data_IF_917210379480
#
_entry.id   IF_917210379480
#
_cell.length_a   1.000
_cell.length_b   1.000
_cell.length_c   1.000
_cell.angle_alpha   90.00
_cell.angle_beta   90.00
_cell.angle_gamma   90.00
#
_symmetry.space_group_name_H-M   'P 1'
#
loop_
_entity.id
_entity.type
_entity.pdbx_description
1 polymer ?
#
# COMPACT_ATOMS: atom_id res chain seq x y z
N UNK A 1 -21.12 -4.53 22.04
CA UNK A 1 -19.68 -3.64 21.82
C UNK A 1 -19.96 -2.40 21.09
N UNK A 2 -19.54 -1.37 21.67
CA UNK A 2 -19.26 -0.03 20.25
C UNK A 2 -18.36 -0.34 19.29
N UNK A 3 -17.91 0.80 18.43
CA UNK A 3 -17.04 0.25 17.76
C UNK A 3 -15.72 0.57 18.26
N UNK A 4 -15.24 1.18 18.87
CA UNK A 4 -14.28 1.15 19.75
C UNK A 4 -13.47 0.47 20.18
N UNK A 5 -14.26 -0.30 21.01
CA UNK A 5 -14.54 -1.28 21.67
C UNK A 5 -13.96 -2.63 20.89
N UNK A 6 -14.74 -2.61 19.28
CA UNK A 6 -15.06 -3.68 18.60
C UNK A 6 -13.32 -3.60 18.24
N UNK A 7 -12.74 -2.12 17.86
CA UNK A 7 -11.78 -2.04 17.28
C UNK A 7 -10.65 -2.63 18.40
N UNK A 8 -10.74 -2.29 19.63
CA UNK A 8 -9.30 -2.09 20.70
C UNK A 8 -9.71 -4.02 20.89
N UNK A 9 -10.73 -4.43 21.00
CA UNK A 9 -11.20 -5.98 21.52
C UNK A 9 -9.52 -7.23 19.98
N UNK A 10 -10.15 -6.44 18.73
CA UNK A 10 -10.08 -7.34 17.43
C UNK A 10 -8.35 -6.48 18.08
N UNK A 11 -7.97 -6.03 18.23
CA UNK A 11 -6.19 -5.30 18.23
C UNK A 11 -5.65 -5.82 19.90
N UNK A 12 -6.66 -5.90 20.45
CA UNK A 12 -5.90 -7.18 22.15
C UNK A 12 -5.92 -8.67 22.20
N UNK A 13 -6.87 -9.40 21.67
CA UNK A 13 -7.79 -10.74 21.46
C UNK A 13 -6.58 -11.23 20.58
N UNK A 14 -6.28 -10.36 19.41
CA UNK A 14 -5.61 -11.04 18.14
C UNK A 14 -3.96 -10.67 17.92
N UNK A 15 -2.75 -11.65 17.91
CA UNK A 15 -1.47 -10.98 17.75
C UNK A 15 -1.55 -9.89 16.18
N UNK A 16 -1.68 -8.63 16.42
CA UNK A 16 -1.47 -7.59 15.67
C UNK A 16 0.21 -7.42 15.16
N UNK A 17 0.85 -7.35 14.11
CA UNK A 17 1.71 -7.48 13.02
C UNK A 17 2.23 -5.64 13.79
N UNK A 18 1.54 -4.91 13.74
CA UNK A 18 1.69 -3.73 14.12
C UNK A 18 2.32 -2.84 15.72
N UNK A 19 1.17 -4.17 16.38
CA UNK A 19 1.40 -3.91 17.97
C UNK A 19 3.46 -4.96 18.17
N UNK A 20 3.21 -6.18 18.01
CA UNK A 20 4.34 -7.37 18.54
C UNK A 20 5.04 -7.61 17.42
N UNK A 21 5.48 -7.16 16.17
CA UNK A 21 5.72 -7.46 15.21
C UNK A 21 5.95 -8.75 14.56
N UNK A 22 7.11 -9.53 14.23
CA UNK A 22 7.28 -10.69 14.34
C UNK A 22 6.54 -11.89 14.70
N UNK A 23 6.46 -11.86 16.42
CA UNK A 23 5.56 -12.39 16.91
C UNK A 23 4.26 -13.06 16.41
N UNK A 24 3.73 -11.74 15.81
CA UNK A 24 1.96 -11.95 15.54
C UNK A 24 2.08 -13.01 14.14
N UNK A 25 3.17 -13.36 13.31
CA UNK A 25 3.21 -13.80 12.40
C UNK A 25 3.07 -15.27 12.48
N UNK A 26 2.04 -16.20 11.95
CA UNK A 26 1.46 -17.64 12.07
C UNK A 26 1.57 -17.95 10.61
N UNK A 27 2.99 -19.43 10.20
CA UNK A 27 3.47 -19.43 9.11
C UNK A 27 1.80 -20.76 8.98
N UNK A 28 1.55 -21.00 7.91
CA UNK A 28 0.50 -21.38 7.31
C UNK A 28 -1.13 -20.89 6.81
N UNK A 29 -1.61 -21.88 6.42
CA UNK A 29 -3.08 -21.34 6.38
C UNK A 29 -4.18 -21.59 6.76
N UNK A 30 -3.99 -22.87 7.82
CA UNK A 30 -5.19 -23.86 8.60
C UNK A 30 -6.16 -23.14 9.08
N UNK A 31 -5.81 -21.84 9.77
CA UNK A 31 -6.88 -20.93 10.61
C UNK A 31 -7.61 -20.45 9.34
N UNK A 32 -7.13 -19.68 8.25
CA UNK A 32 -7.77 -18.66 7.25
C UNK A 32 -8.48 -20.09 6.70
N UNK A 33 -8.32 -21.18 6.41
CA UNK A 33 -9.20 -22.13 5.28
C UNK A 33 -10.23 -22.44 6.53
N UNK A 34 -10.03 -22.55 7.91
CA UNK A 34 -11.08 -22.98 8.93
C UNK A 34 -12.25 -22.06 9.02
N UNK A 35 -11.72 -20.54 8.95
CA UNK A 35 -12.54 -19.02 8.87
C UNK A 35 -13.55 -19.36 7.37
N UNK A 36 -12.53 -19.61 6.40
CA UNK A 36 -13.10 -19.53 5.41
C UNK A 36 -14.03 -20.71 4.60
N UNK A 37 -13.94 -21.99 5.37
CA UNK A 37 -15.06 -23.06 5.35
C UNK A 37 -16.23 -22.51 6.33
N UNK A 38 -16.43 -22.14 7.49
CA UNK A 38 -17.07 -21.67 8.47
C UNK A 38 -18.41 -20.43 7.79
N UNK A 39 -17.43 -19.89 7.13
CA UNK A 39 -18.26 -18.82 6.09
C UNK A 39 -19.03 -19.23 4.44
N UNK A 40 -18.84 -20.24 4.45
CA UNK A 40 -19.37 -21.05 3.74
C UNK A 40 -18.50 -20.95 1.85
N UNK A 41 -17.00 -20.51 2.30
CA UNK A 41 -16.04 -20.28 1.23
C UNK A 41 -16.43 -19.01 0.61
N UNK A 42 -16.58 -18.26 1.14
CA UNK A 42 -16.72 -16.65 0.33
C UNK A 42 -15.72 -16.28 -0.67
N UNK A 43 -15.04 -16.40 -0.96
CA UNK A 43 -13.88 -16.13 -1.45
C UNK A 43 -14.36 -16.67 -2.92
N UNK A 44 -15.31 -17.97 -2.73
CA UNK A 44 -15.25 -18.36 -4.60
C UNK A 44 -17.22 -17.67 -5.57
N UNK A 45 -17.29 -16.94 -4.08
CA UNK A 45 -18.49 -16.03 -4.47
C UNK A 45 -18.50 -14.57 -5.45
N UNK A 46 -17.44 -13.95 -5.48
CA UNK A 46 -16.59 -13.36 -6.65
C UNK A 46 -15.38 -13.66 -7.30
N UNK A 47 -15.10 -12.89 -8.23
CA UNK A 47 -13.83 -12.71 -9.19
C UNK A 47 -12.95 -11.86 -8.18
N UNK A 48 -11.65 -12.36 -8.34
CA UNK A 48 -10.11 -11.69 -7.75
C UNK A 48 -9.48 -11.28 -8.40
N UNK A 49 -8.11 -10.25 -8.13
CA UNK A 49 -6.98 -9.68 -8.82
C UNK A 49 -6.37 -9.62 -7.55
N UNK A 50 -5.31 -10.67 -7.71
CA UNK A 50 -4.27 -10.71 -6.66
C UNK A 50 -3.39 -9.70 -6.89
N UNK A 51 -2.69 -8.49 -5.62
CA UNK A 51 -1.91 -7.64 -5.96
C UNK A 51 -0.48 -8.01 -4.69
N UNK A 52 0.63 -8.61 -5.15
CA UNK A 52 1.53 -8.32 -4.29
C UNK A 52 2.69 -7.62 -4.69
N UNK A 53 3.62 -7.79 -3.65
CA UNK A 53 5.04 -6.56 -3.96
C UNK A 53 5.28 -5.90 -2.73
N UNK A 54 6.47 -5.05 -3.12
CA UNK A 54 7.52 -4.53 -1.54
C UNK A 54 6.38 -2.91 -1.66
N UNK A 55 6.56 -2.40 -2.88
CA UNK A 55 6.51 -0.87 -2.80
C UNK A 55 5.32 -1.28 -4.30
N UNK A 56 4.20 0.25 -4.12
CA UNK A 56 3.10 0.03 -4.61
C UNK A 56 1.52 -0.70 -4.97
N UNK A 57 1.74 -1.61 -4.41
CA UNK A 57 0.07 -2.26 -3.66
C UNK A 57 -0.36 -1.47 -3.68
N UNK A 58 -0.77 -0.78 -2.85
CA UNK A 58 -1.99 0.13 -2.56
C UNK A 58 -2.23 1.06 -3.68
N UNK A 59 -1.05 1.63 -4.41
CA UNK A 59 -1.50 2.35 -5.57
C UNK A 59 -2.28 2.06 -6.79
N UNK A 60 -1.69 0.56 -7.31
CA UNK A 60 -1.97 -0.34 -8.14
C UNK A 60 -3.36 -0.92 -7.66
N UNK A 61 -3.66 -1.38 -6.35
CA UNK A 61 -5.29 -1.72 -5.82
C UNK A 61 -5.63 -0.89 -6.33
N UNK A 62 -5.71 0.57 -5.60
CA UNK A 62 -6.44 1.46 -5.64
C UNK A 62 -6.64 2.14 -7.47
N UNK A 63 -6.01 1.86 -8.21
CA UNK A 63 -6.01 3.01 -9.43
C UNK A 63 -6.79 1.63 -10.24
N UNK A 64 -6.81 0.32 -10.32
CA UNK A 64 -7.32 -1.18 -11.12
C UNK A 64 -8.74 -0.69 -9.98
N UNK A 65 -8.90 -0.58 -8.51
CA UNK A 65 -10.44 -0.75 -8.46
C UNK A 65 -11.25 0.95 -9.19
N UNK A 66 -10.94 1.78 -9.05
CA UNK A 66 -11.25 3.12 -9.61
C UNK A 66 -11.16 2.58 -11.40
N UNK A 67 -10.46 2.05 -11.84
CA UNK A 67 -10.90 1.63 -13.42
C UNK A 67 -11.87 0.49 -13.58
N UNK A 68 -11.83 -0.46 -12.19
CA UNK A 68 -13.18 -0.90 -13.03
C UNK A 68 -14.62 -0.13 -12.09
N UNK A 69 -14.23 0.49 -11.28
CA UNK A 69 -15.85 1.12 -10.81
C UNK A 69 -16.26 2.05 -12.14
N UNK A 70 -15.39 2.19 -12.91
CA UNK A 70 -15.49 3.25 -14.06
C UNK A 70 -16.17 2.32 -15.13
N UNK A 71 -15.63 1.44 -15.29
CA UNK A 71 -16.76 -0.03 -16.15
C UNK A 71 -18.34 0.20 -15.45
N UNK A 72 -18.48 0.45 -14.48
CA UNK A 72 -20.04 -0.14 -14.19
C UNK A 72 -20.23 -0.98 -12.73
N UNK A 73 -18.87 -1.63 -12.65
CA UNK A 73 -18.69 -2.93 -11.94
C UNK A 73 -18.91 -2.67 -10.38
N UNK A 74 -19.76 -3.19 -9.53
CA UNK A 74 -19.25 -3.58 -8.29
C UNK A 74 -18.09 -4.41 -7.36
N UNK A 75 -17.41 -2.94 -7.17
CA UNK A 75 -16.17 -3.31 -6.77
C UNK A 75 -16.27 -3.69 -5.26
N UNK A 76 -15.19 -4.61 -4.84
CA UNK A 76 -14.69 -4.64 -3.18
C UNK A 76 -13.44 -4.15 -3.88
N UNK A 77 -12.53 -3.66 -2.57
CA UNK A 77 -11.06 -3.56 -2.16
C UNK A 77 -10.70 -3.87 -1.00
N UNK A 78 -9.69 -4.53 -0.68
CA UNK A 78 -9.13 -5.26 0.35
C UNK A 78 -7.58 -4.75 0.40
N UNK A 79 -7.29 -3.90 1.41
CA UNK A 79 -5.58 -3.21 0.98
C UNK A 79 -5.98 -2.85 3.07
N UNK A 80 -3.78 -2.89 2.66
CA UNK A 80 -3.29 -3.06 4.29
C UNK A 80 -1.85 -2.20 4.31
N UNK A 81 -1.40 -1.53 5.13
CA UNK A 81 -2.34 -0.97 6.41
C UNK A 81 -3.38 0.04 6.08
N UNK A 82 -4.28 0.18 7.16
CA UNK A 82 -4.85 1.62 6.89
C UNK A 82 -4.30 2.56 7.54
N UNK A 83 -4.64 3.62 7.38
CA UNK A 83 -4.12 4.94 8.46
C UNK A 83 -5.00 5.62 9.55
N UNK A 84 -6.15 5.99 9.48
CA UNK A 84 -6.81 6.58 10.13
C UNK A 84 -7.60 5.76 10.98
N UNK A 85 -8.49 5.12 10.22
CA UNK A 85 -9.95 4.07 10.52
C UNK A 85 -9.25 2.98 9.80
N UNK A 86 -9.74 1.86 10.80
CA UNK A 86 -9.65 0.15 10.61
C UNK A 86 -10.20 -0.36 9.17
N UNK A 87 -11.53 0.67 8.86
CA UNK A 87 -12.16 0.61 7.95
C UNK A 87 -11.78 0.78 6.50
N UNK A 88 -10.95 1.27 5.83
CA UNK A 88 -10.53 1.83 5.41
C UNK A 88 -9.59 0.84 4.71
N UNK A 89 -9.62 -0.71 5.29
CA UNK A 89 -8.78 -1.84 4.65
C UNK A 89 -10.11 -2.84 4.17
N UNK A 90 -11.37 -2.55 3.84
CA UNK A 90 -12.48 -2.98 4.06
C UNK A 90 -13.29 -2.08 2.96
N UNK A 91 -13.67 -2.03 1.20
CA UNK A 91 -14.38 -1.09 0.76
C UNK A 91 -15.18 -1.74 -0.51
N UNK A 92 -16.40 -0.80 -0.33
CA UNK A 92 -16.94 -1.48 -1.60
C UNK A 92 -17.26 -0.52 -2.72
N UNK A 93 -17.31 0.14 -3.77
CA UNK A 93 -17.17 0.81 -4.59
C UNK A 93 -16.66 2.42 -3.69
N UNK A 94 -15.43 2.09 -3.52
CA UNK A 94 -14.99 3.23 -2.09
C UNK A 94 -15.34 3.63 -0.88
N UNK A 95 -16.56 3.07 -0.55
CA UNK A 95 -17.36 3.20 0.55
C UNK A 95 -16.57 2.41 1.55
N UNK A 96 -16.44 3.01 2.76
CA UNK A 96 -15.79 1.74 4.06
C UNK A 96 -16.53 0.85 4.42
N UNK A 97 -16.72 -0.66 4.68
CA UNK A 97 -17.81 -1.20 5.43
C UNK A 97 -18.11 -0.40 6.45
N UNK A 98 -19.17 -0.73 7.05
CA UNK A 98 -20.00 0.14 8.05
C UNK A 98 -19.24 -0.30 9.57
N UNK A 99 -19.38 0.32 10.22
CA UNK A 99 -18.84 0.24 11.92
C UNK A 99 -19.59 -1.21 12.23
N UNK A 100 -21.28 -0.83 12.37
CA UNK A 100 -22.38 -1.72 12.70
C UNK A 100 -22.32 -3.17 12.28
N UNK A 101 -21.43 -3.11 10.98
CA UNK A 101 -20.91 -4.94 10.27
C UNK A 101 -20.06 -5.26 11.16
N UNK A 102 -19.21 -4.51 11.01
CA UNK A 102 -17.57 -5.14 12.00
C UNK A 102 -18.41 -5.15 13.06
N UNK A 103 -19.33 -4.65 14.30
CA UNK A 103 -19.66 -4.91 15.26
C UNK A 103 -20.31 -6.22 15.30
N UNK A 104 -21.45 -6.15 14.73
CA UNK A 104 -22.28 -7.63 14.35
C UNK A 104 -21.36 -8.97 14.06
N UNK A 105 -20.31 -8.91 13.48
CA UNK A 105 -19.18 -9.64 12.66
C UNK A 105 -18.69 -10.12 14.23
N UNK A 106 -18.52 -9.46 14.41
CA UNK A 106 -17.31 -9.92 15.91
C UNK A 106 -17.82 -10.42 17.19
N UNK A 107 -19.76 -9.64 17.06
CA UNK A 107 -20.51 -10.47 18.28
C UNK A 107 -21.33 -11.64 17.71
N UNK A 108 -21.21 -11.87 16.54
CA UNK A 108 -21.81 -13.03 16.32
C UNK A 108 -21.32 -14.21 16.39
N UNK A 109 -19.71 -13.85 15.92
CA UNK A 109 -18.60 -15.16 15.40
C UNK A 109 -17.34 -15.18 16.55
N UNK A 110 -17.62 -14.26 17.19
CA UNK A 110 -16.45 -14.92 18.42
C UNK A 110 -16.08 -16.09 18.98
N UNK A 111 -17.60 -16.29 18.94
CA UNK A 111 -17.28 -17.53 20.15
C UNK A 111 -16.93 -19.44 19.08
N UNK A 112 -16.91 -18.62 17.42
CA UNK A 112 -16.31 -19.24 16.84
C UNK A 112 -14.95 -19.71 16.83
N UNK A 113 -14.37 -18.05 16.46
CA UNK A 113 -12.92 -17.84 15.65
C UNK A 113 -12.42 -17.72 17.30
N UNK A 114 -12.77 -17.37 18.56
CA UNK A 114 -11.66 -17.58 19.94
C UNK A 114 -10.72 -18.41 19.88
N UNK A 115 -11.69 -19.89 19.85
CA UNK A 115 -10.68 -20.69 20.26
C UNK A 115 -9.68 -21.66 18.87
N UNK A 116 -10.06 -20.62 18.29
CA UNK A 116 -8.67 -21.02 16.89
C UNK A 116 -7.63 -19.84 17.06
N UNK A 117 -7.48 -18.93 17.90
CA UNK A 117 -6.94 -18.10 18.22
C UNK A 117 -5.96 -17.23 17.16
N UNK A 118 -7.12 -17.01 15.91
CA UNK A 118 -6.53 -16.02 14.78
C UNK A 118 -5.75 -14.86 15.19
N UNK A 119 -4.92 -14.99 13.79
CA UNK A 119 -4.18 -13.31 14.20
C UNK A 119 -5.19 -12.27 13.82
N UNK A 120 -4.75 -11.34 13.77
CA UNK A 120 -5.92 -10.02 13.13
C UNK A 120 -5.75 -9.74 11.84
N UNK A 121 -5.04 -9.96 11.06
CA UNK A 121 -4.73 -10.42 9.61
C UNK A 121 -5.77 -11.38 9.23
N UNK A 122 -5.47 -12.60 10.21
CA UNK A 122 -6.51 -13.48 9.59
C UNK A 122 -8.17 -13.56 9.37
N UNK A 123 -8.33 -13.11 10.90
CA UNK A 123 -9.79 -12.55 11.20
C UNK A 123 -10.63 -10.78 10.05
N UNK A 124 -9.35 -9.99 9.85
CA UNK A 124 -9.78 -9.10 8.92
C UNK A 124 -10.34 -9.61 7.14
N UNK A 125 -8.88 -10.81 7.15
CA UNK A 125 -9.51 -11.29 5.69
C UNK A 125 -10.86 -11.97 5.43
N UNK A 126 -10.63 -12.55 6.61
CA UNK A 126 -12.21 -13.67 6.90
C UNK A 126 -13.53 -12.36 6.93
N UNK A 127 -12.86 -11.59 7.85
CA UNK A 127 -14.48 -10.59 7.47
C UNK A 127 -14.57 -9.83 6.09
N UNK A 128 -13.54 -9.28 5.42
CA UNK A 128 -13.59 -8.55 4.30
C UNK A 128 -14.00 -9.43 3.03
N UNK A 129 -13.90 -10.66 2.86
CA UNK A 129 -14.69 -11.99 2.31
C UNK A 129 -15.64 -12.14 2.37
N UNK A 130 -16.09 -12.54 3.28
CA UNK A 130 -17.38 -12.63 3.98
C UNK A 130 -18.56 -11.10 3.44
N UNK A 131 -18.03 -9.94 3.44
CA UNK A 131 -18.73 -8.37 3.53
C UNK A 131 -18.58 -8.71 1.74
N UNK A 132 -17.78 -8.75 0.81
CA UNK A 132 -17.47 -8.81 -0.56
C UNK A 132 -18.62 -9.81 -1.26
N UNK A 133 -18.85 -11.07 -0.68
CA UNK A 133 -19.46 -11.89 -1.26
C UNK A 133 -21.25 -11.36 -0.43
N UNK A 134 -21.41 -11.05 0.63
CA UNK A 134 -22.78 -10.37 1.09
C UNK A 134 -22.92 -9.83 0.70
N UNK A 135 -22.13 -8.57 -0.11
CA UNK A 135 -22.24 -7.06 -0.88
C UNK A 135 -22.39 -7.33 -2.28
N UNK A 136 -22.42 -9.01 -2.72
CA UNK A 136 -22.52 -9.47 -4.26
C UNK A 136 -21.54 -8.08 -4.92
N UNK A 137 -20.58 -8.16 -5.10
CA UNK A 137 -19.41 -7.36 -5.47
C UNK A 137 -19.05 -8.50 -6.52
N UNK A 138 -18.82 -7.60 -8.01
CA UNK A 138 -18.58 -8.38 -9.49
C UNK A 138 -17.11 -8.33 -9.31
N UNK A 139 -16.12 -8.36 -8.47
CA UNK A 139 -14.94 -8.51 -8.62
C UNK A 139 -14.40 -7.44 -7.29
N UNK A 140 -13.33 -8.13 -6.81
CA UNK A 140 -13.10 -7.54 -5.41
C UNK A 140 -10.90 -7.59 -5.99
N UNK A 141 -10.44 -6.45 -5.60
CA UNK A 141 -8.81 -6.44 -5.70
C UNK A 141 -8.70 -6.60 -4.27
N UNK A 142 -7.51 -7.71 -4.02
CA UNK A 142 -7.26 -8.04 -2.87
C UNK A 142 -5.55 -8.06 -2.77
N UNK A 143 -5.41 -7.13 -2.03
CA UNK A 143 -3.86 -6.80 -1.80
C UNK A 143 -3.21 -7.40 -0.48
N UNK A 144 -2.49 -8.21 -1.20
CA UNK A 144 -1.37 -9.04 0.44
C UNK A 144 -1.00 -8.18 1.11
N UNK A 145 -0.82 -8.95 2.73
CA UNK A 145 -0.42 -8.38 3.12
C UNK A 145 0.95 -8.54 3.62
N UNK A 146 1.34 -9.94 3.83
CA UNK A 146 2.57 -10.10 3.75
C UNK A 146 3.42 -11.11 2.94
N UNK A 147 4.33 -10.92 2.20
CA UNK A 147 4.58 -11.86 1.45
C UNK A 147 4.20 -12.63 0.23
N UNK A 148 3.53 -13.35 0.20
CA UNK A 148 2.48 -13.72 -0.74
C UNK A 148 2.26 -15.19 -0.51
N UNK A 149 2.84 -16.68 -0.60
CA UNK A 149 3.08 -18.10 -0.33
C UNK A 149 2.21 -18.30 1.02
N UNK A 150 2.64 -17.88 2.22
CA UNK A 150 1.55 -17.83 3.42
C UNK A 150 0.80 -16.56 3.79
N UNK A 151 0.36 -15.78 2.79
CA UNK A 151 -0.28 -14.81 3.26
C UNK A 151 -1.94 -15.48 3.40
N UNK A 152 -2.66 -14.43 4.35
CA UNK A 152 -4.03 -15.32 4.19
C UNK A 152 -4.95 -15.24 3.57
N UNK A 153 -4.54 -14.31 2.67
CA UNK A 153 -5.22 -13.27 1.27
C UNK A 153 -5.03 -14.51 -0.03
N UNK A 154 -3.97 -15.70 0.22
CA UNK A 154 -3.76 -16.56 -0.72
C UNK A 154 -4.30 -17.80 -0.91
N UNK A 155 -5.53 -18.06 -0.26
CA UNK A 155 -6.69 -18.71 -0.47
C UNK A 155 -7.87 -18.72 -1.57
N UNK A 156 -7.19 -17.59 -2.50
CA UNK A 156 -7.97 -17.44 -3.82
C UNK A 156 -7.73 -17.88 -4.95
N UNK A 157 -8.16 -18.11 -5.93
CA UNK A 157 -7.83 -17.82 -7.26
C UNK A 157 -8.11 -17.41 -8.17
N UNK A 158 -7.25 -15.72 -8.15
CA UNK A 158 -7.58 -14.85 -8.92
C UNK A 158 -7.52 -15.04 -10.42
N UNK A 159 -8.29 -13.80 -11.42
CA UNK A 159 -8.31 -13.81 -12.52
C UNK A 159 -7.06 -13.42 -12.89
N UNK A 160 -6.24 -12.60 -12.27
CA UNK A 160 -5.16 -12.20 -12.40
C UNK A 160 -4.36 -11.89 -11.41
N UNK A 161 -2.85 -12.34 -11.52
CA UNK A 161 -2.27 -11.95 -10.16
C UNK A 161 -0.92 -10.90 -10.71
N UNK A 162 -0.77 -9.77 -9.85
CA UNK A 162 0.37 -8.70 -10.40
C UNK A 162 1.30 -8.73 -9.12
N UNK A 163 2.61 -8.73 -9.54
CA UNK A 163 3.56 -8.52 -8.39
C UNK A 163 4.33 -6.97 -8.54
N UNK A 164 4.13 -5.87 -7.97
CA UNK A 164 4.53 -4.95 -8.59
C UNK A 164 6.02 -4.21 -8.65
N UNK A 165 6.96 -4.93 -7.86
CA UNK A 165 8.42 -4.78 -7.19
C UNK A 165 8.67 -5.46 -6.19
N UNK A 166 9.93 -5.83 -6.17
CA UNK A 166 10.98 -6.29 -5.22
C UNK A 166 12.05 -5.58 -4.60
N UNK A 167 11.73 -5.34 -3.50
CA UNK A 167 13.07 -4.83 -2.44
C UNK A 167 12.81 -5.37 -1.20
N UNK A 168 13.93 -5.10 -0.58
CA UNK A 168 14.49 -5.16 0.96
C UNK A 168 13.53 -4.65 2.25
N UNK A 169 12.48 -5.23 2.23
CA UNK A 169 11.45 -5.15 3.22
C UNK A 169 10.90 -6.28 4.27
N UNK A 170 10.98 -6.04 5.30
CA UNK A 170 10.44 -7.72 6.26
C UNK A 170 11.47 -8.82 5.98
N UNK A 171 12.77 -8.54 5.72
CA UNK A 171 13.42 -9.41 5.62
C UNK A 171 13.76 -10.51 7.24
N UNK A 172 13.42 -10.32 8.43
CA UNK A 172 13.34 -11.31 9.15
C UNK A 172 12.22 -12.24 8.97
N UNK A 173 11.53 -11.73 8.34
CA UNK A 173 10.48 -13.68 7.53
C UNK A 173 10.72 -13.59 6.01
N UNK A 174 10.90 -12.93 5.39
CA UNK A 174 10.88 -13.05 3.83
C UNK A 174 12.11 -13.44 3.20
N UNK A 175 13.02 -13.94 4.06
CA UNK A 175 14.50 -14.19 4.08
C UNK A 175 15.42 -12.32 3.63
N UNK A 176 16.46 -12.78 3.35
CA UNK A 176 17.65 -11.67 3.47
C UNK A 176 17.94 -11.60 1.60
N UNK A 177 17.85 -12.01 1.04
CA UNK A 177 17.55 -11.78 -0.60
C UNK A 177 16.76 -11.36 -1.35
N UNK A 178 16.92 -10.80 -2.38
CA UNK A 178 15.49 -10.27 -3.24
C UNK A 178 15.46 -11.79 -3.35
N UNK A 179 15.88 -12.33 -4.10
CA UNK A 179 15.45 -13.92 -4.63
C UNK A 179 14.55 -14.88 -3.38
N UNK A 180 14.81 -14.57 -1.97
CA UNK A 180 13.89 -15.08 -0.90
C UNK A 180 12.70 -14.30 -1.15
N UNK A 181 12.88 -13.40 -0.83
CA UNK A 181 11.76 -12.37 -1.08
C UNK A 181 10.32 -12.27 -2.45
N UNK A 182 11.46 -12.73 -3.68
CA UNK A 182 10.75 -12.69 -5.01
C UNK A 182 9.94 -14.13 -4.72
N UNK A 183 10.28 -14.91 -3.84
CA UNK A 183 10.36 -16.64 -4.02
C UNK A 183 8.47 -16.42 -3.30
N UNK A 184 8.49 -15.59 -1.78
CA UNK A 184 7.55 -15.61 -1.27
C UNK A 184 6.53 -14.87 -1.87
N UNK A 185 6.51 -14.06 -2.80
CA UNK A 185 5.32 -13.23 -3.44
C UNK A 185 5.34 -13.73 -4.51
N UNK A 186 6.06 -14.53 -5.06
CA UNK A 186 5.57 -15.54 -6.26
C UNK A 186 4.51 -17.06 -6.05
N UNK A 187 4.58 -16.83 -4.51
CA UNK A 187 3.61 -17.50 -3.96
C UNK A 187 2.09 -17.35 -4.35
N UNK A 188 1.51 -16.02 -5.27
CA UNK A 188 0.77 -15.75 -5.27
C UNK A 188 0.19 -15.94 -7.68
N UNK A 189 1.05 -16.49 -7.76
CA UNK A 189 1.11 -17.25 -9.38
C UNK A 189 -0.01 -18.59 -9.14
N UNK A 190 -0.90 -18.27 -9.72
CA UNK A 190 -1.57 -19.83 -9.54
C UNK A 190 -1.59 -20.65 -10.98
N UNK A 191 -2.24 -21.36 -10.97
CA UNK A 191 -2.34 -22.57 -11.68
C UNK A 191 -3.18 -22.20 -13.14
N UNK A 192 -2.34 -21.96 -14.23
CA UNK A 192 -3.15 -20.93 -15.65
C UNK A 192 -3.46 -19.59 -15.37
N UNK A 193 -3.59 -18.96 -14.68
CA UNK A 193 -3.90 -17.76 -14.27
C UNK A 193 -2.84 -16.76 -14.56
N UNK A 194 -2.98 -15.58 -15.63
CA UNK A 194 -2.06 -14.81 -16.14
C UNK A 194 -0.96 -13.99 -15.10
N UNK A 195 -0.11 -13.94 -14.81
CA UNK A 195 0.36 -12.76 -13.76
C UNK A 195 1.39 -11.70 -14.71
N UNK A 196 1.39 -10.18 -14.50
CA UNK A 196 2.10 -9.30 -14.63
C UNK A 196 3.17 -8.90 -13.34
N UNK A 197 4.26 -8.69 -13.98
CA UNK A 197 5.48 -8.68 -13.30
C UNK A 197 5.79 -7.08 -13.26
N UNK A 198 5.36 -6.24 -12.58
CA UNK A 198 6.14 -5.03 -12.93
C UNK A 198 7.15 -4.88 -13.39
N UNK A 199 8.40 -4.83 -11.87
CA UNK A 199 9.52 -4.73 -12.08
C UNK A 199 10.53 -5.75 -11.59
N UNK A 200 11.14 -6.65 -12.12
CA UNK A 200 11.84 -7.42 -12.14
C UNK A 200 13.65 -6.91 -12.03
N UNK A 201 14.31 -7.52 -11.37
CA UNK A 201 16.01 -7.63 -11.26
C UNK A 201 16.04 -8.71 -11.58
N UNK A 202 17.80 -8.31 -12.30
CA UNK A 202 18.04 -9.94 -12.89
C UNK A 202 18.02 -11.05 -11.58
N UNK A 203 18.47 -10.73 -10.30
CA UNK A 203 18.29 -11.84 -9.56
C UNK A 203 16.85 -12.20 -9.26
N UNK A 204 15.60 -11.53 -9.26
CA UNK A 204 14.67 -12.04 -9.03
C UNK A 204 13.48 -12.56 -10.32
N UNK A 205 13.90 -11.53 -11.09
CA UNK A 205 13.40 -12.43 -12.81
C UNK A 205 12.87 -14.04 -12.96
N UNK A 206 14.28 -14.74 -12.78
CA UNK A 206 14.58 -16.58 -12.64
C UNK A 206 13.58 -16.98 -11.87
N UNK A 207 13.55 -16.57 -10.75
CA UNK A 207 12.55 -16.71 -9.62
C UNK A 207 10.66 -16.87 -10.18
N UNK A 208 10.67 -15.79 -10.79
CA UNK A 208 8.93 -15.76 -11.62
C UNK A 208 8.97 -16.31 -12.39
N UNK A 209 9.87 -16.60 -13.70
CA UNK A 209 9.77 -17.60 -14.76
C UNK A 209 9.85 -18.70 -14.25
N UNK A 210 10.60 -19.44 -13.14
CA UNK A 210 10.12 -21.26 -12.82
C UNK A 210 9.15 -21.02 -12.00
N UNK A 211 8.18 -20.36 -11.15
CA UNK A 211 7.20 -20.45 -10.30
C UNK A 211 6.06 -20.26 -11.78
N UNK A 212 6.22 -19.52 -12.80
CA UNK A 212 5.18 -19.16 -13.50
C UNK A 212 4.89 -20.28 -14.45
N UNK A 213 6.13 -21.10 -15.05
CA UNK A 213 6.02 -22.38 -15.64
C UNK A 213 5.85 -23.16 -14.65
N UNK A 214 6.54 -23.67 -13.80
CA UNK A 214 5.47 -24.59 -12.49
C UNK A 214 4.73 -24.69 -12.82
N UNK A 215 3.67 -23.60 -12.47
CA UNK A 215 2.22 -23.31 -12.75
C UNK A 215 1.14 -23.06 -14.41
N UNK A 216 2.12 -23.60 -15.30
CA UNK A 216 1.61 -22.72 -16.83
C UNK A 216 1.17 -21.53 -16.84
N UNK A 217 1.29 -20.70 -16.47
CA UNK A 217 0.94 -19.44 -16.09
C UNK A 217 1.69 -18.30 -16.72
N UNK A 218 0.78 -18.18 -17.67
CA UNK A 218 1.61 -16.64 -18.60
C UNK A 218 1.93 -15.64 -17.65
N UNK A 219 3.02 -15.30 -18.06
CA UNK A 219 3.52 -14.19 -17.47
C UNK A 219 4.47 -12.99 -18.10
N UNK A 220 4.25 -12.16 -17.49
CA UNK A 220 3.89 -10.73 -18.44
C UNK A 220 5.18 -9.63 -17.63
N UNK A 221 6.64 -9.21 -17.74
CA UNK A 221 7.30 -8.34 -17.45
C UNK A 221 6.88 -6.46 -17.99
N UNK A 222 6.23 -5.76 -17.50
CA UNK A 222 5.96 -4.79 -17.82
C UNK A 222 6.94 -3.93 -17.69
N UNK A 223 8.11 -3.88 -17.60
CA UNK A 223 9.14 -3.33 -17.56
C UNK A 223 10.06 -3.71 -19.17
N UNK A 224 9.77 -4.40 -19.72
CA UNK A 224 10.40 -5.56 -21.07
C UNK A 224 10.00 -4.33 -22.01
N UNK A 225 10.50 -3.94 -23.05
CA UNK A 225 11.00 -2.91 -23.99
C UNK A 225 9.26 -3.38 -24.85
N UNK A 226 9.00 -4.24 -25.47
CA UNK A 226 7.67 -4.57 -26.00
C UNK A 226 6.78 -4.91 -25.26
N UNK A 227 6.81 -4.99 -23.99
CA UNK A 227 5.37 -4.24 -22.52
C UNK A 227 5.29 -3.39 -22.33
N UNK A 228 6.71 -2.07 -22.40
CA UNK A 228 6.73 -1.05 -21.79
C UNK A 228 5.45 0.03 -22.37
N UNK A 229 4.47 0.11 -21.59
CA UNK A 229 3.01 1.05 -22.21
C UNK A 229 3.18 2.67 -21.61
N UNK A 230 4.27 3.39 -20.59
CA UNK A 230 4.17 4.36 -20.26
C UNK A 230 5.50 4.83 -20.67
N UNK A 231 5.77 5.55 -21.94
CA UNK A 231 6.95 5.93 -22.16
C UNK A 231 7.16 7.25 -21.64
N UNK A 232 6.39 8.26 -21.91
CA UNK A 232 6.81 9.23 -20.64
C UNK A 232 6.18 9.54 -19.37
N UNK A 233 6.83 10.00 -18.47
CA UNK A 233 5.95 10.50 -17.08
C UNK A 233 6.15 11.95 -16.93
N UNK A 234 5.42 13.12 -16.49
CA UNK A 234 5.95 14.75 -16.21
C UNK A 234 4.93 14.52 -15.56
N UNK A 235 5.33 15.93 -14.45
CA UNK A 235 4.49 16.65 -13.75
C UNK A 235 3.72 17.95 -14.44
N UNK A 236 2.70 18.23 -14.67
CA UNK A 236 1.78 19.02 -15.52
C UNK A 236 0.64 19.64 -14.37
N UNK A 237 0.53 21.18 -14.13
CA UNK A 237 -0.17 21.45 -13.32
C UNK A 237 -0.77 20.42 -12.20
N UNK A 238 0.04 19.88 -11.23
CA UNK A 238 -0.49 19.53 -10.36
C UNK A 238 -0.90 18.07 -10.22
N UNK A 239 -0.87 17.37 -12.05
CA UNK A 239 -1.25 16.13 -12.00
C UNK A 239 -0.12 15.34 -13.06
N UNK A 240 0.05 14.05 -12.85
CA UNK A 240 1.15 13.12 -13.68
C UNK A 240 0.20 13.21 -15.04
N UNK A 241 1.50 13.70 -16.03
CA UNK A 241 0.57 13.67 -17.66
C UNK A 241 1.34 12.29 -18.16
N UNK A 242 0.95 11.61 -18.59
CA UNK A 242 1.86 9.66 -19.23
C UNK A 242 1.53 9.97 -20.72
N UNK A 243 2.41 9.67 -21.27
CA UNK A 243 1.99 9.50 -22.76
C UNK A 243 2.24 7.99 -22.92
N UNK A 244 1.56 7.39 -23.62
CA UNK A 244 1.53 5.88 -23.37
C UNK A 244 1.80 5.42 -24.83
N UNK A 245 2.01 3.96 -25.03
CA UNK A 245 2.30 3.53 -26.11
C UNK A 245 0.67 3.09 -27.02
N UNK A 246 -0.05 2.67 -26.22
CA UNK A 246 -1.36 1.82 -26.93
C UNK A 246 -2.61 2.75 -26.35
N UNK A 247 -2.78 4.10 -25.56
CA UNK A 247 -3.71 4.80 -24.56
C UNK A 247 -3.77 6.50 -25.45
N UNK A 248 -2.72 7.10 -25.70
CA UNK A 248 -2.42 8.12 -25.93
C UNK A 248 -1.68 8.93 -24.68
N UNK A 249 -2.23 9.89 -24.50
CA UNK A 249 -2.19 10.64 -23.11
C UNK A 249 -3.32 10.37 -22.20
N UNK A 250 -2.53 10.44 -21.22
CA UNK A 250 -3.62 9.77 -19.99
C UNK A 250 -3.25 10.89 -18.55
N UNK A 251 -3.98 11.26 -17.94
CA UNK A 251 -3.65 12.11 -16.79
C UNK A 251 -4.23 11.63 -15.38
N UNK A 252 -3.23 11.35 -15.16
CA UNK A 252 -3.37 10.62 -13.16
C UNK A 252 -3.53 11.48 -12.51
N UNK A 253 -3.90 11.28 -11.12
CA UNK A 253 -4.24 12.06 -9.94
C UNK A 253 -2.86 11.60 -9.05
N UNK A 254 -2.56 10.48 -9.22
CA UNK A 254 -1.61 10.54 -7.94
C UNK A 254 -0.02 11.04 -8.60
N UNK A 255 0.63 12.20 -8.15
CA UNK A 255 1.51 12.81 -8.32
C UNK A 255 3.42 11.89 -7.72
N UNK A 256 3.56 11.04 -6.96
CA UNK A 256 4.58 10.75 -6.72
C UNK A 256 5.24 9.81 -7.98
N UNK A 257 6.47 10.31 -8.41
CA UNK A 257 7.25 10.21 -9.29
C UNK A 257 7.10 8.55 -9.21
N UNK A 258 7.13 7.70 -8.61
CA UNK A 258 7.22 6.05 -8.59
C UNK A 258 5.92 6.04 -8.76
N UNK A 259 5.15 6.41 -9.30
CA UNK A 259 3.45 6.30 -9.91
C UNK A 259 3.94 5.70 -11.48
N UNK A 260 4.86 6.31 -12.15
CA UNK A 260 5.27 6.15 -13.64
C UNK A 260 5.34 4.12 -13.45
N UNK A 261 6.05 3.83 -12.90
CA UNK A 261 6.31 2.34 -12.86
C UNK A 261 5.10 1.83 -12.00
N UNK A 262 4.07 1.93 -11.54
CA UNK A 262 3.10 1.62 -11.14
C UNK A 262 2.16 1.71 -12.04
N UNK A 263 1.86 2.83 -12.82
CA UNK A 263 1.00 3.03 -13.86
C UNK A 263 1.44 1.91 -15.35
N UNK A 264 2.54 1.60 -15.58
CA UNK A 264 3.40 0.89 -16.44
C UNK A 264 2.61 -0.74 -16.10
N UNK A 265 2.77 -1.16 -14.52
CA UNK A 265 2.44 -2.23 -14.35
C UNK A 265 0.62 -2.39 -14.74
N UNK A 266 -0.39 -1.21 -13.69
CA UNK A 266 -1.33 -1.04 -14.46
C UNK A 266 -2.01 -1.31 -15.66
N UNK A 267 -1.58 -0.62 -16.62
CA UNK A 267 -1.58 -0.19 -17.83
C UNK A 267 -1.59 -1.69 -18.73
N UNK A 268 -0.31 -2.61 -18.24
CA UNK A 268 -0.01 -4.20 -18.57
C UNK A 268 -1.30 -4.79 -17.92
N UNK A 269 -1.64 -4.75 -16.96
CA UNK A 269 -3.15 -4.97 -16.57
C UNK A 269 -3.89 -5.50 -16.75
N UNK A 270 -4.27 -3.92 -17.14
CA UNK A 270 -5.86 -3.65 -17.86
C UNK A 270 -5.82 -4.45 -19.41
N UNK A 271 -4.33 -4.70 -19.90
CA UNK A 271 -4.89 -5.08 -21.66
C UNK A 271 -5.16 -6.59 -21.03
N UNK A 272 -4.90 -7.60 -20.21
CA UNK A 272 -5.30 -9.16 -19.65
C UNK A 272 -6.81 -8.58 -19.08
N UNK A 273 -7.11 -7.88 -18.69
CA UNK A 273 -8.54 -7.78 -18.17
C UNK A 273 -9.60 -7.65 -18.88
N UNK A 274 -10.26 -8.90 -19.29
CA UNK A 274 -11.59 -8.48 -20.39
C UNK A 274 -12.90 -8.06 -19.74
N UNK A 275 -12.47 -7.73 -18.76
CA UNK A 275 -14.01 -6.70 -17.85
C UNK A 275 -13.72 -5.39 -18.47
N UNK A 276 -12.82 -4.47 -18.57
CA UNK A 276 -12.13 -3.56 -18.90
C UNK A 276 -12.65 -3.50 -20.69
N UNK A 277 -13.57 -3.01 -21.11
CA UNK A 277 -14.62 -3.69 -22.53
C UNK A 277 -14.48 -1.81 -22.97
N UNK A 278 -14.38 -0.70 -22.30
CA UNK A 278 -14.34 0.76 -22.88
C UNK A 278 -12.89 1.44 -21.93
N UNK A 279 -11.78 0.77 -23.13
CA UNK A 279 -10.80 1.17 -22.34
C UNK A 279 -10.18 2.16 -22.48
N UNK A 280 -10.42 3.19 -23.30
CA UNK A 280 -10.88 4.81 -23.67
C UNK A 280 -11.11 5.30 -22.58
N UNK A 281 -12.25 5.47 -21.93
CA UNK A 281 -12.83 5.93 -21.23
C UNK A 281 -12.61 5.78 -19.57
N UNK A 282 -13.09 4.83 -19.32
CA UNK A 282 -12.66 3.95 -18.05
C UNK A 282 -11.56 4.23 -17.71
N UNK A 283 -10.34 3.75 -18.60
CA UNK A 283 -9.43 4.35 -17.85
C UNK A 283 -8.56 5.99 -17.63
N UNK A 284 -9.56 6.27 -18.27
CA UNK A 284 -8.80 7.91 -18.16
C UNK A 284 -9.60 8.13 -17.02
N UNK A 285 -11.04 8.39 -16.98
CA UNK A 285 -11.87 8.78 -15.46
C UNK A 285 -11.03 8.07 -14.31
N UNK A 286 -10.73 6.66 -14.66
CA UNK A 286 -10.48 5.94 -13.19
C UNK A 286 -9.23 6.73 -13.27
N UNK A 287 -8.38 6.82 -13.73
CA UNK A 287 -6.41 7.16 -13.44
C UNK A 287 -6.90 8.45 -13.08
N UNK A 288 -7.48 9.34 -13.30
CA UNK A 288 -7.72 10.49 -12.93
C UNK A 288 -8.76 11.03 -11.88
N UNK A 289 -9.72 9.84 -11.18
CA UNK A 289 -10.47 10.54 -9.83
C UNK A 289 -9.70 8.79 -8.87
N UNK A 290 -8.65 8.69 -8.66
CA UNK A 290 -8.44 7.64 -7.89
C UNK A 290 -9.01 7.53 -6.37
N UNK A 291 -8.23 8.55 -5.62
CA UNK A 291 -8.77 9.12 -4.73
C UNK A 291 -10.29 9.14 -3.93
N UNK A 292 -11.12 10.06 -5.43
CA UNK A 292 -12.57 10.41 -5.10
C UNK A 292 -13.19 8.92 -5.12
N UNK A 293 -12.66 8.08 -5.90
CA UNK A 293 -13.99 6.54 -6.13
C UNK A 293 -13.11 5.74 -5.00
N UNK A 294 -11.88 5.68 -3.89
CA UNK A 294 -11.14 4.86 -3.97
C UNK A 294 -10.99 5.20 -2.37
N UNK A 295 -10.91 6.24 -1.65
CA UNK A 295 -10.41 6.90 -0.67
C UNK A 295 -9.16 6.50 -0.28
N UNK A 296 -7.94 6.77 -1.41
CA UNK A 296 -6.58 6.17 -1.02
C UNK A 296 -6.24 7.84 -0.42
N UNK A 297 -5.34 7.56 0.38
CA UNK A 297 -4.20 8.61 0.77
C UNK A 297 -3.02 8.33 1.15
N UNK A 298 -2.28 9.74 1.72
CA UNK A 298 -0.86 9.63 1.76
C UNK A 298 0.01 8.98 0.82
N UNK A 299 -0.16 8.98 -0.18
CA UNK A 299 0.56 9.08 -1.68
C UNK A 299 1.43 10.28 -2.55
N UNK A 300 2.16 10.96 -2.06
CA UNK A 300 2.18 12.19 -2.31
C UNK A 300 1.53 13.48 -2.36
N UNK A 301 0.37 13.31 -0.89
CA UNK A 301 -0.86 13.82 -0.66
C UNK A 301 -0.09 14.89 -1.04
N UNK A 302 -1.07 16.01 -1.85
CA UNK A 302 -1.63 17.62 -1.30
C UNK A 302 -2.67 18.19 -0.66
N UNK A 303 -1.86 18.51 0.99
CA UNK A 303 -2.71 18.94 1.63
C UNK A 303 -2.87 20.17 1.67
N UNK A 304 -2.16 21.53 1.70
CA UNK A 304 -2.11 22.59 1.39
C UNK A 304 -1.30 23.12 0.06
N UNK A 305 -1.39 24.37 -0.39
CA UNK A 305 -0.61 24.98 -1.73
C UNK A 305 0.23 25.79 -0.75
N UNK A 306 -0.25 26.82 -0.25
CA UNK A 306 0.41 27.88 0.45
C UNK A 306 0.48 28.00 2.34
N UNK A 307 1.96 27.40 3.01
CA UNK A 307 3.18 26.91 2.09
C UNK A 307 2.64 25.88 1.49
N UNK A 308 3.18 25.15 0.32
CA UNK A 308 3.05 23.68 0.28
C UNK A 308 3.12 23.23 1.21
N UNK A 309 2.29 21.77 1.44
CA UNK A 309 2.36 20.69 2.24
C UNK A 309 2.07 19.48 1.59
N UNK A 310 2.94 18.64 1.36
CA UNK A 310 2.85 17.36 0.96
C UNK A 310 2.98 16.47 2.17
N UNK A 311 2.24 14.99 2.22
CA UNK A 311 2.94 13.71 2.94
C UNK A 311 2.94 12.73 1.84
N UNK A 312 4.07 11.50 2.81
CA UNK A 312 4.05 10.55 1.24
C UNK A 312 4.63 9.50 3.03
N UNK A 313 3.59 8.14 2.90
CA UNK A 313 4.10 7.12 3.32
C UNK A 313 4.99 6.24 3.21
N UNK A 314 5.64 6.35 2.15
CA UNK A 314 7.20 5.87 1.75
C UNK A 314 8.16 5.78 3.67
N UNK A 315 8.36 4.54 3.47
CA UNK A 315 8.89 3.91 4.76
C UNK A 315 10.05 3.20 4.63
N UNK A 316 10.88 2.83 3.10
CA UNK A 316 11.81 2.40 3.23
C UNK A 316 12.76 2.58 1.77
N UNK A 317 14.35 2.03 2.00
CA UNK A 317 15.06 2.51 0.97
C UNK A 317 14.57 2.79 -0.32
N UNK A 318 13.83 1.46 -0.96
CA UNK A 318 12.76 2.02 -2.29
C UNK A 318 11.92 2.38 -2.17
N UNK A 319 11.47 3.08 -1.59
CA UNK A 319 10.46 3.97 -1.57
C UNK A 319 11.22 5.91 -1.16
N UNK A 320 12.19 5.82 -0.83
CA UNK A 320 12.98 7.00 -0.76
C UNK A 320 13.95 7.14 -1.41
N UNK A 321 14.19 6.38 -2.82
CA UNK A 321 14.86 6.67 -3.72
C UNK A 321 14.06 7.69 -4.58
N UNK A 322 12.92 7.24 -4.50
CA UNK A 322 11.66 8.06 -5.70
C UNK A 322 11.67 9.31 -4.35
N UNK A 323 11.14 9.51 -3.04
CA UNK A 323 10.94 10.65 -2.41
C UNK A 323 12.22 11.80 -2.83
N UNK A 324 13.07 11.36 -2.31
CA UNK A 324 14.24 12.50 -2.44
C UNK A 324 14.55 13.03 -2.92
N UNK A 325 14.78 12.73 -4.53
CA UNK A 325 14.71 13.19 -5.43
C UNK A 325 13.60 14.12 -6.03
N UNK A 326 12.45 13.40 -6.03
CA UNK A 326 11.23 14.79 -6.00
C UNK A 326 11.21 15.55 -5.15
N UNK A 327 11.50 15.30 -3.72
CA UNK A 327 11.38 16.69 -2.57
C UNK A 327 12.21 17.52 -2.82
N UNK A 328 13.42 17.35 -3.36
CA UNK A 328 14.60 18.20 -3.97
C UNK A 328 14.27 19.01 -5.05
N UNK A 329 13.35 18.65 -6.02
CA UNK A 329 12.90 19.07 -7.28
C UNK A 329 11.63 20.45 -6.97
N UNK A 330 11.07 20.25 -5.71
CA UNK A 330 9.92 21.03 -5.21
C UNK A 330 10.56 22.68 -5.36
N UNK A 331 10.36 23.54 -6.30
CA UNK A 331 10.66 24.70 -6.20
C UNK A 331 10.22 25.50 -4.87
N UNK A 332 11.18 25.98 -3.82
CA UNK A 332 10.50 26.62 -2.32
C UNK A 332 11.89 27.34 -1.81
N UNK A 333 11.12 28.15 -1.06
CA UNK A 333 12.55 28.98 -0.33
C UNK A 333 13.41 28.51 0.65
N UNK A 334 12.57 27.64 1.50
CA UNK A 334 12.94 26.80 2.43
C UNK A 334 12.45 25.34 2.59
N UNK A 335 13.26 24.42 2.38
CA UNK A 335 12.23 22.90 2.66
C UNK A 335 12.48 22.94 4.14
N UNK A 336 11.34 22.54 4.14
CA UNK A 336 10.86 21.69 5.70
C UNK A 336 10.53 20.51 5.87
N UNK A 337 10.73 19.27 7.03
CA UNK A 337 10.88 17.85 7.05
C UNK A 337 10.10 17.37 8.54
N UNK A 338 8.77 17.51 8.44
CA UNK A 338 8.16 16.19 9.82
C UNK A 338 8.77 15.27 9.45
N UNK A 339 9.27 14.79 10.25
CA UNK A 339 10.21 13.04 9.98
C UNK A 339 10.16 12.48 11.53
N UNK A 340 9.84 11.20 11.03
CA UNK A 340 9.55 10.11 12.31
C UNK A 340 10.16 8.48 11.76
N UNK A 341 10.25 7.27 12.11
CA UNK A 341 10.30 6.10 11.74
C UNK A 341 10.36 5.15 12.69
N UNK A 342 9.98 3.97 12.42
CA UNK A 342 9.88 2.62 13.13
C UNK A 342 11.18 1.56 13.14
N UNK A 343 10.79 1.14 14.20
CA UNK A 343 12.60 0.49 14.64
C UNK A 343 12.78 -1.07 13.68
N UNK A 344 11.90 -0.84 13.03
CA UNK A 344 11.94 -2.77 11.90
C UNK A 344 12.23 -2.15 10.60
N UNK A 345 12.63 -1.01 10.18
CA UNK A 345 12.98 -0.37 8.78
C UNK A 345 14.51 -0.06 8.97
N UNK A 346 15.56 -0.11 7.71
CA UNK A 346 16.21 0.22 7.38
C UNK A 346 16.90 2.13 7.64
N UNK A 347 16.39 2.67 8.90
CA UNK A 347 16.43 3.88 9.14
C UNK A 347 17.51 4.59 8.75
N UNK A 348 19.03 3.78 9.34
CA UNK A 348 20.18 4.78 8.68
C UNK A 348 20.32 4.96 7.32
N UNK A 349 20.09 3.42 6.30
CA UNK A 349 20.04 4.28 4.81
C UNK A 349 18.80 4.90 4.62
N UNK A 350 17.99 5.27 4.74
CA UNK A 350 16.76 6.34 5.03
C UNK A 350 17.36 7.79 5.03
N UNK A 351 17.81 7.63 6.14
CA UNK A 351 18.18 9.17 7.10
C UNK A 351 19.38 9.45 6.07
N UNK A 352 20.53 8.91 5.60
CA UNK A 352 21.73 9.15 4.88
C UNK A 352 21.24 9.82 3.22
N UNK A 353 20.21 9.45 2.62
CA UNK A 353 19.31 9.66 1.60
C UNK A 353 18.68 11.47 2.02
N UNK A 354 18.17 11.66 3.03
CA UNK A 354 17.81 13.43 3.10
C UNK A 354 18.37 14.60 3.27
N UNK A 355 17.39 15.27 2.48
CA UNK A 355 18.28 16.35 2.02
C UNK A 355 18.95 17.53 3.50
N UNK A 356 20.21 17.83 3.16
CA UNK A 356 20.80 18.26 3.85
C UNK A 356 20.95 19.66 4.00
N UNK A 357 20.38 20.39 3.25
CA UNK A 357 19.73 21.41 3.38
C UNK A 357 18.31 21.50 4.03
N UNK A 358 17.58 20.71 3.94
CA UNK A 358 16.14 20.91 5.18
C UNK A 358 16.59 21.50 6.41
N UNK A 359 15.32 22.16 6.92
CA UNK A 359 15.17 22.35 7.95
C UNK A 359 14.15 21.27 8.95
N UNK A 360 14.86 20.38 9.76
CA UNK A 360 14.00 18.98 10.54
C UNK A 360 13.30 19.55 11.40
N UNK A 361 12.01 18.86 11.77
CA UNK A 361 11.06 18.79 12.91
C UNK A 361 10.63 17.23 13.29
N UNK A 362 11.67 16.94 13.91
CA UNK A 362 11.98 15.47 14.42
C UNK A 362 10.76 15.07 15.36
N UNK A 363 9.94 13.95 15.05
CA UNK A 363 9.14 13.95 15.92
C UNK A 363 9.11 11.82 16.08
N UNK A 364 8.08 11.45 16.87
CA UNK A 364 7.61 9.99 16.85
C UNK A 364 6.28 9.89 16.55
N UNK A 365 5.71 9.09 15.90
CA UNK A 365 4.26 8.63 16.16
C UNK A 365 4.09 7.84 17.51
N UNK A 366 2.30 7.95 17.52
CA UNK A 366 1.68 7.27 18.64
C UNK A 366 2.22 5.58 18.89
N UNK A 367 2.30 4.99 17.49
CA UNK A 367 2.91 3.41 17.70
C UNK A 367 3.88 3.11 18.69
N UNK A 368 3.82 2.05 19.18
CA UNK A 368 5.04 1.37 20.28
C UNK A 368 6.29 0.85 19.67
N UNK A 369 6.26 0.69 17.78
CA UNK A 369 7.12 0.49 17.22
C UNK A 369 7.97 1.62 16.67
N UNK A 370 7.32 2.81 16.88
CA UNK A 370 8.15 3.77 17.01
C UNK A 370 9.57 4.42 17.47
N UNK A 371 10.28 4.82 16.53
CA UNK A 371 12.06 5.00 17.15
C UNK A 371 11.43 6.39 18.39
N UNK A 372 12.03 6.08 19.18
CA UNK A 372 12.37 7.31 19.92
C UNK A 372 12.83 8.43 19.87
N UNK A 373 11.90 9.32 19.49
CA UNK A 373 12.53 11.40 18.75
C UNK A 373 13.86 11.60 18.79
N UNK A 374 14.59 11.20 20.25
CA UNK A 374 15.94 11.55 20.79
C UNK A 374 16.94 10.48 19.99
N UNK A 375 16.63 9.53 19.52
CA UNK A 375 17.66 8.25 18.76
C UNK A 375 17.48 8.93 16.97
N UNK A 376 16.29 9.37 16.66
CA UNK A 376 16.18 9.94 15.66
C UNK A 376 17.09 11.42 15.32
N UNK A 377 17.07 12.03 16.30
CA UNK A 377 17.46 13.36 16.37
C UNK A 377 19.45 13.25 16.59
N UNK A 378 19.71 12.13 17.15
CA UNK A 378 20.90 11.91 17.67
C UNK A 378 21.69 11.55 16.06
N UNK A 379 20.70 10.50 15.31
CA UNK A 379 21.22 10.15 13.90
C UNK A 379 21.30 11.01 13.09
N UNK A 380 19.95 11.98 12.80
CA UNK A 380 20.20 13.15 12.03
C UNK A 380 21.53 13.89 12.38
N UNK A 381 21.85 14.53 13.66
CA UNK A 381 23.03 15.30 13.53
C UNK A 381 24.24 14.18 13.65
N UNK A 382 24.06 13.23 13.48
CA UNK A 382 26.10 12.41 13.22
C UNK A 382 25.61 12.41 12.04
N UNK A 383 24.41 12.98 10.77
CA UNK A 383 24.75 12.63 9.31
C UNK A 383 24.54 14.06 8.96
N UNK A 384 24.71 15.24 9.86
CA UNK A 384 25.00 16.67 9.15
C UNK A 384 23.38 16.97 8.95
N UNK A 385 22.16 16.62 9.33
CA UNK A 385 21.12 17.18 9.17
C UNK A 385 20.56 17.85 10.51
N UNK A 386 19.94 18.94 10.26
CA UNK A 386 19.61 20.00 11.59
C UNK A 386 18.23 19.75 11.76
N UNK A 387 17.83 20.07 12.77
CA UNK A 387 16.33 19.99 13.13
C UNK A 387 15.98 20.07 14.73
N UNK A 388 14.88 20.21 15.47
CA UNK A 388 14.37 20.32 16.53
C UNK A 388 13.74 19.39 16.92
N UNK A 389 13.35 18.74 18.18
CA UNK A 389 12.60 17.35 18.58
C UNK A 389 11.27 17.80 19.22
N UNK A 390 10.27 17.03 18.95
CA UNK A 390 8.72 17.75 18.91
C UNK A 390 8.28 16.25 19.65
N UNK A 391 7.56 16.83 20.56
CA UNK A 391 6.43 15.20 21.38
C UNK A 391 5.39 14.14 20.88
N UNK A 392 5.23 14.99 19.30
CA UNK A 392 4.45 14.24 18.38
C UNK A 392 3.88 15.02 17.24
N UNK A 393 3.67 14.27 16.02
CA UNK A 393 3.32 14.87 14.83
C UNK A 393 2.88 16.44 14.85
N UNK A 394 1.75 16.09 15.70
CA UNK A 394 0.89 17.62 15.23
C UNK A 394 1.76 18.31 15.74
N UNK A 395 2.94 18.22 16.74
CA UNK A 395 3.38 19.63 17.55
C UNK A 395 4.74 19.77 16.39
N UNK A 396 5.29 19.22 16.03
CA UNK A 396 6.38 18.88 14.43
C UNK A 396 5.42 19.56 13.80
N UNK A 397 4.36 19.64 13.32
CA UNK A 397 3.93 20.12 12.08
C UNK A 397 3.00 21.67 12.08
N UNK A 398 2.82 21.65 13.55
CA UNK A 398 2.62 23.01 13.76
C UNK A 398 3.67 23.95 13.79
N UNK A 399 5.12 23.74 14.29
CA UNK A 399 5.88 24.42 14.58
C UNK A 399 6.67 24.29 13.00
N UNK A 400 6.69 23.71 12.45
CA UNK A 400 6.59 23.89 10.67
C UNK A 400 5.89 24.76 10.01
N UNK A 401 4.41 24.90 10.81
CA UNK A 401 3.89 25.57 9.76
C UNK A 401 3.66 27.18 10.21
N UNK A 402 4.32 27.02 11.60
CA UNK A 402 4.39 28.56 12.26
C UNK A 402 5.78 29.32 12.13
N UNK A 403 6.86 28.44 11.46
CA UNK A 403 8.36 29.28 10.88
C UNK A 403 7.77 29.20 9.34
N UNK A 404 6.81 28.80 8.74
CA UNK A 404 7.01 28.88 6.77
C UNK A 404 6.54 29.84 6.71
N UNK A 405 7.18 30.35 5.50
CA UNK A 405 6.65 31.20 4.49
C UNK A 405 5.72 30.76 3.72
N UNK A 406 4.78 31.48 2.82
CA UNK A 406 3.79 31.32 1.61
C UNK A 406 4.99 30.13 0.79
N UNK A 407 5.98 30.73 0.43
CA UNK A 407 7.26 30.28 -0.78
C UNK A 407 7.72 29.25 0.03
N UNK A 408 7.56 28.70 1.03
CA UNK A 408 7.93 27.48 2.00
C UNK A 408 7.88 26.16 1.40
N UNK A 409 8.61 24.90 1.29
CA UNK A 409 7.82 23.29 1.27
C UNK A 409 7.41 22.71 2.78
N UNK A 410 6.80 22.17 2.95
CA UNK A 410 6.64 21.14 4.25
C UNK A 410 6.58 19.90 3.97
N UNK A 411 7.33 18.86 3.86
CA UNK A 411 6.78 17.28 3.30
C UNK A 411 6.80 16.65 5.23
N UNK A 412 5.98 15.66 4.78
CA UNK A 412 5.71 15.16 6.10
C UNK A 412 5.68 13.32 5.95
N UNK A 413 6.50 12.83 6.36
CA UNK A 413 6.82 11.39 5.95
C UNK A 413 7.62 10.67 7.20
N UNK A 414 7.91 9.71 6.55
CA UNK A 414 9.01 8.52 6.92
C UNK A 414 8.31 7.35 7.58
N UNK A 415 7.25 7.44 7.91
CA UNK A 415 6.55 5.71 7.93
C UNK A 415 4.63 6.08 7.32
N UNK A 416 3.82 5.32 7.03
CA UNK A 416 2.35 5.38 7.69
C UNK A 416 1.88 5.77 8.57
N UNK A 417 3.07 5.85 10.14
CA UNK A 417 2.29 5.89 11.06
C UNK A 417 2.40 7.88 11.79
N UNK A 418 3.71 8.29 10.59
CA UNK A 418 4.01 9.71 10.55
C UNK A 418 2.74 10.31 10.40
N UNK A 419 2.24 9.90 8.77
CA UNK A 419 1.13 10.06 8.07
C UNK A 419 -0.21 9.91 8.97
N UNK A 420 -0.51 8.81 9.01
CA UNK A 420 -1.51 8.56 10.23
C UNK A 420 -1.65 9.77 11.12
N UNK A 421 -0.83 10.02 12.25
CA UNK A 421 -0.88 10.87 13.16
C UNK A 421 -1.34 12.35 12.72
N UNK A 422 -0.51 12.27 11.44
CA UNK A 422 -0.83 13.71 10.57
C UNK A 422 -1.93 13.94 10.34
N UNK A 423 -2.76 13.05 9.34
CA UNK A 423 -4.15 12.89 8.84
C UNK A 423 -5.62 13.06 9.66
N UNK A 424 -5.15 12.34 10.89
CA UNK A 424 -5.85 12.32 12.19
C UNK A 424 -6.49 13.41 13.15
#
# INVERSE_FOLDING_TARGET
>A
MNYQETIEYLFNSTPVFEKVGAKAYKPGLQTTETLDKHFGHPHRQFKSIHVAGTNGKGSCSHTLAAILQSEGYKVGLFTSPHLVDFRERIRVNGECISEQYIIDFVEKERRFFEPLHPSFFELTTALAFKYFAEQKVDIAIIEVGLGGRLDCTNIITPILSIITNISKDHTQFLGNTLADIAGEKAGIIKPGVPVIIGEALPETRPVFQQKAQKENSPIIFAQDENQQEVQKAEHINGKMEYTTRTWGKLTGELCGDYQAKNMNTILNAVKYLTLVKDKGTSIKYGISHVTELTGLMGRWQKIQDKPLVICDTGHNVGGWQYLTPQIKAQACRQLRIVFGMVDDKDVTTVMKMLPKDAIYYWTQATTKRAIKVEKIAELGTSLGLNGNVYSSVNKAFKAAQADAAEDDFIFVGGSSYIVADFLS
#
